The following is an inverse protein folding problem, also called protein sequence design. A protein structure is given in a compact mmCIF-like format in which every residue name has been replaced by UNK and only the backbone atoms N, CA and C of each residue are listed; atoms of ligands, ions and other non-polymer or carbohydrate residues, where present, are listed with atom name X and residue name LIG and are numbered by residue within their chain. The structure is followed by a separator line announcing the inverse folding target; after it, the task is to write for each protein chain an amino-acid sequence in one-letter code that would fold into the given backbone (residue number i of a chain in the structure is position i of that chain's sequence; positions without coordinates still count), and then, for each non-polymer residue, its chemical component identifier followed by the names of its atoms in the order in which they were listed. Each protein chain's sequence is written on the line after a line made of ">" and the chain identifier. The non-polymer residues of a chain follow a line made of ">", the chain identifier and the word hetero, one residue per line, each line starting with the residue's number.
data_IF_840043218539
#
_entry.id   IF_840043218539
#
_cell.length_a   1.000
_cell.length_b   1.000
_cell.length_c   1.000
_cell.angle_alpha   90.00
_cell.angle_beta   90.00
_cell.angle_gamma   90.00
#
_symmetry.space_group_name_H-M   'P 1'
#
loop_
_entity.id
_entity.type
_entity.pdbx_description
1 polymer ?
#
# COMPACT_ATOMS: atom_id res chain seq x y z
N UNK A 1 -12.32 23.21 -0.40
CA UNK A 1 -12.53 21.74 0.21
C UNK A 1 -12.57 20.88 -1.03
N UNK A 2 -13.90 21.16 -2.00
CA UNK A 2 -13.86 20.57 -3.16
C UNK A 2 -11.93 20.40 -4.15
N UNK A 3 -11.38 21.09 -4.23
CA UNK A 3 -10.17 21.01 -4.57
C UNK A 3 -9.09 20.65 -3.98
N UNK A 4 -8.74 20.78 -3.15
CA UNK A 4 -8.22 20.18 -1.58
C UNK A 4 -8.19 18.61 -1.37
N UNK A 5 -8.89 18.47 -1.80
CA UNK A 5 -9.40 16.74 -1.21
C UNK A 5 -8.89 16.07 -1.97
N UNK A 6 -8.67 15.90 -3.46
CA UNK A 6 -8.18 15.63 -4.73
C UNK A 6 -6.74 15.77 -4.13
N UNK A 7 -6.67 16.42 -3.77
CA UNK A 7 -4.54 16.25 -3.75
C UNK A 7 -4.19 15.15 -2.69
N UNK A 8 -4.55 14.99 -1.73
CA UNK A 8 -4.63 13.75 -0.76
C UNK A 8 -4.79 12.28 -1.24
N UNK A 9 -5.50 12.36 -2.36
CA UNK A 9 -5.73 11.26 -3.36
C UNK A 9 -3.87 11.31 -4.10
N UNK A 10 -3.70 12.16 -4.29
CA UNK A 10 -2.57 11.84 -5.63
C UNK A 10 -0.69 11.77 -4.21
N UNK A 11 -1.05 12.22 -3.38
CA UNK A 11 0.52 12.18 -2.18
C UNK A 11 -0.01 11.19 -1.50
N UNK A 12 -0.79 10.08 -0.80
CA UNK A 12 -1.27 9.16 -0.63
C UNK A 12 -1.44 8.34 -1.42
N UNK A 13 -1.24 8.20 -2.75
CA UNK A 13 -1.55 7.04 -3.90
C UNK A 13 -0.96 5.71 -3.12
N UNK A 14 -1.34 4.92 -3.57
CA UNK A 14 -0.67 3.70 -3.03
C UNK A 14 0.08 3.21 -3.58
N UNK A 15 1.05 3.57 -4.75
CA UNK A 15 1.94 3.49 -5.25
C UNK A 15 3.29 4.30 -4.22
N UNK A 16 3.03 5.19 -3.30
CA UNK A 16 3.84 5.54 -2.30
C UNK A 16 3.69 4.82 -0.89
N UNK A 17 2.61 4.50 -1.00
CA UNK A 17 2.65 3.62 0.55
C UNK A 17 3.67 2.77 1.06
N UNK A 18 4.13 1.56 -0.09
CA UNK A 18 5.31 0.57 0.68
C UNK A 18 6.59 1.77 0.98
N UNK A 19 6.84 2.80 -0.08
CA UNK A 19 7.72 3.44 0.47
C UNK A 19 7.56 4.65 1.74
N UNK A 20 6.25 4.81 2.19
CA UNK A 20 6.22 5.13 3.05
C UNK A 20 6.15 4.62 4.54
N UNK A 21 6.19 3.00 4.50
CA UNK A 21 6.29 2.18 5.25
C UNK A 21 7.66 1.64 5.84
N UNK A 22 8.50 1.68 4.76
CA UNK A 22 9.63 1.49 4.56
C UNK A 22 10.58 2.55 5.28
N UNK A 23 9.92 3.65 4.67
CA UNK A 23 10.76 5.03 5.45
C UNK A 23 10.71 5.09 6.90
N UNK A 24 9.39 4.96 7.45
CA UNK A 24 8.85 4.68 8.99
C UNK A 24 9.97 3.28 9.62
N UNK A 25 9.55 2.57 8.94
CA UNK A 25 10.19 1.03 9.52
C UNK A 25 11.59 1.57 9.53
N UNK A 26 12.61 1.48 8.68
CA UNK A 26 14.25 2.24 8.91
C UNK A 26 14.53 3.00 9.76
N UNK A 27 13.80 4.09 9.82
CA UNK A 27 14.20 5.06 10.71
C UNK A 27 13.67 4.79 12.23
N UNK A 28 12.27 4.71 12.56
CA UNK A 28 11.98 4.50 13.97
C UNK A 28 12.84 3.03 14.43
N UNK A 29 13.96 2.34 13.83
CA UNK A 29 14.64 1.26 14.10
C UNK A 29 16.49 1.44 13.66
N UNK A 30 16.38 2.72 14.15
CA UNK A 30 17.95 3.56 13.20
C UNK A 30 19.23 2.83 13.79
N UNK A 31 19.17 2.32 15.06
CA UNK A 31 19.93 1.70 15.86
C UNK A 31 20.56 0.13 15.39
N UNK A 32 20.27 -0.11 14.47
CA UNK A 32 19.78 -1.30 13.70
C UNK A 32 20.13 -1.57 12.41
N UNK A 33 20.06 -0.49 11.37
CA UNK A 33 20.41 -0.25 10.29
C UNK A 33 21.40 0.59 9.67
N UNK A 34 22.57 0.06 8.95
CA UNK A 34 23.53 1.06 8.70
C UNK A 34 22.68 2.08 7.84
N UNK A 35 23.06 3.36 7.69
CA UNK A 35 22.84 4.42 6.61
C UNK A 35 23.11 3.97 5.06
N UNK A 36 23.98 3.30 5.11
CA UNK A 36 24.15 2.44 3.05
C UNK A 36 23.22 1.68 3.03
N UNK A 37 22.71 0.41 3.93
CA UNK A 37 21.31 0.06 3.91
C UNK A 37 20.40 0.53 4.11
N UNK A 38 19.85 1.16 4.77
CA UNK A 38 18.30 2.09 4.60
C UNK A 38 18.65 2.69 3.09
N UNK A 39 19.18 3.40 2.70
CA UNK A 39 19.00 4.05 1.39
C UNK A 39 19.23 2.39 0.23
N UNK A 40 19.69 1.49 0.18
CA UNK A 40 19.90 0.31 -0.62
C UNK A 40 18.49 -0.02 -0.49
N UNK A 41 17.74 -0.40 0.84
CA UNK A 41 16.52 -0.87 0.72
C UNK A 41 15.17 0.39 0.35
N UNK A 42 15.76 1.26 0.32
CA UNK A 42 14.44 2.78 0.05
C UNK A 42 14.67 2.56 -1.51
N UNK A 43 16.26 2.60 -2.25
CA UNK A 43 16.16 2.55 -3.43
C UNK A 43 15.22 1.27 -4.61
N UNK A 44 15.91 0.28 -3.41
CA UNK A 44 15.30 -1.69 -4.16
C UNK A 44 13.35 -1.29 -4.29
N UNK A 45 12.87 -0.72 -3.00
CA UNK A 45 11.59 -0.28 -3.30
C UNK A 45 11.02 0.78 -4.06
N UNK A 46 11.93 1.82 -3.95
CA UNK A 46 11.92 2.40 -4.98
C UNK A 46 11.35 2.49 -6.57
N UNK A 47 12.76 1.69 -6.92
CA UNK A 47 12.44 0.65 -8.50
C UNK A 47 11.43 -0.41 -8.59
N UNK A 48 10.78 -1.03 -7.59
CA UNK A 48 9.89 -2.23 -7.81
C UNK A 48 8.76 -2.17 -7.24
N UNK A 49 8.19 -0.97 -6.41
CA UNK A 49 6.93 -0.06 -6.46
C UNK A 49 6.43 0.71 -7.34
N UNK A 50 7.38 1.45 -7.47
CA UNK A 50 6.89 3.10 -8.23
C UNK A 50 7.60 2.73 -9.75
N UNK A 51 8.79 2.56 -9.87
CA UNK A 51 9.60 2.60 -11.41
C UNK A 51 9.20 2.05 -12.23
N UNK A 52 8.88 0.60 -11.95
CA UNK A 52 8.82 -1.22 -12.49
C UNK A 52 6.92 -0.72 -13.08
N UNK A 53 5.89 -0.58 -11.91
CA UNK A 53 4.62 -0.46 -12.44
C UNK A 53 4.68 0.57 -13.38
N UNK A 54 5.23 2.05 -12.93
CA UNK A 54 4.65 2.73 -13.94
C UNK A 54 5.40 2.85 -15.23
N UNK A 55 6.64 2.14 -15.64
CA UNK A 55 7.04 2.12 -17.00
C UNK A 55 6.21 0.74 -17.33
N UNK A 56 5.51 -0.22 -16.83
CA UNK A 56 4.92 -1.05 -17.06
C UNK A 56 3.45 -0.92 -17.69
N UNK A 57 2.77 0.26 -17.01
CA UNK A 57 1.52 0.75 -17.39
C UNK A 57 1.88 1.65 -18.46
N UNK A 58 2.43 2.29 -18.18
CA UNK A 58 2.91 3.34 -19.74
C UNK A 58 2.70 2.25 -20.67
N UNK A 59 3.90 0.94 -21.00
CA UNK A 59 3.23 0.12 -22.20
C UNK A 59 2.01 -0.14 -22.32
N UNK A 60 1.69 -0.84 -21.20
CA UNK A 60 -0.15 -1.21 -21.69
C UNK A 60 -0.74 -0.06 -21.93
N UNK A 61 -0.59 0.69 -21.74
CA UNK A 61 -1.09 1.88 -22.71
C UNK A 61 -0.69 2.28 -23.95
N UNK A 62 0.91 1.85 -24.60
CA UNK A 62 1.19 2.26 -25.77
C UNK A 62 0.08 0.63 -26.43
N UNK A 63 0.46 -0.21 -25.81
CA UNK A 63 0.00 -1.25 -26.67
C UNK A 63 -1.39 -1.29 -26.99
N UNK A 64 -2.45 -0.34 -26.05
CA UNK A 64 -3.79 -0.30 -26.47
C UNK A 64 -4.50 -0.95 -25.26
N UNK A 65 -4.32 -1.91 -24.65
CA UNK A 65 -4.60 -2.98 -23.11
C UNK A 65 -4.93 -2.08 -22.51
N UNK A 66 -4.81 -0.22 -21.90
CA UNK A 66 -5.29 0.35 -20.73
C UNK A 66 -6.02 1.86 -21.95
N UNK A 67 -7.35 2.09 -21.52
CA UNK A 67 -7.49 3.45 -22.05
C UNK A 67 -7.87 4.77 -21.08
N UNK A 68 -7.01 4.49 -19.97
CA UNK A 68 -7.49 5.67 -19.33
C UNK A 68 -6.49 5.82 -17.55
N UNK A 69 -5.77 6.91 -17.95
CA UNK A 69 -4.88 6.73 -16.49
C UNK A 69 -5.65 6.34 -14.97
N UNK A 70 -6.58 6.82 -14.37
CA UNK A 70 -7.13 6.28 -13.37
C UNK A 70 -7.98 4.76 -13.51
N UNK A 71 -7.45 3.64 -14.37
CA UNK A 71 -8.23 2.64 -14.65
C UNK A 71 -9.64 2.50 -14.54
N UNK A 72 -10.02 3.03 -15.25
CA UNK A 72 -12.06 3.35 -15.07
C UNK A 72 -12.40 1.98 -15.17
N UNK A 73 -12.08 1.53 -15.91
CA UNK A 73 -12.74 -0.30 -15.86
C UNK A 73 -12.42 -1.46 -15.27
N UNK A 74 -13.17 -2.08 -13.81
CA UNK A 74 -12.51 -2.98 -13.41
C UNK A 74 -11.39 -4.21 -14.51
N UNK A 75 -12.06 -4.36 -15.13
CA UNK A 75 -11.01 -4.95 -16.67
C UNK A 75 -9.85 -4.93 -16.35
N UNK A 76 -9.43 -3.38 -16.59
CA UNK A 76 -8.30 -2.75 -16.79
C UNK A 76 -7.59 -2.72 -15.58
N UNK A 77 -7.84 -3.56 -14.44
CA UNK A 77 -6.89 -3.90 -13.28
C UNK A 77 -6.28 -5.00 -12.47
N UNK A 78 -6.96 -6.28 -13.50
CA UNK A 78 -6.76 -7.03 -13.64
C UNK A 78 -5.06 -7.74 -14.09
N UNK A 79 -4.24 -6.89 -14.50
CA UNK A 79 -2.99 -6.73 -15.18
C UNK A 79 -2.18 -6.10 -14.20
N UNK A 80 -2.23 -4.86 -13.86
CA UNK A 80 -1.70 -4.29 -13.12
C UNK A 80 -1.62 -5.07 -11.35
N UNK A 81 -2.80 -5.23 -11.00
CA UNK A 81 -3.03 -6.26 -9.85
C UNK A 81 -2.28 -7.50 -9.28
N UNK A 82 -1.92 -8.30 -10.94
CA UNK A 82 -0.85 -9.80 -11.32
C UNK A 82 0.21 -9.14 -11.22
N UNK A 83 0.97 -8.31 -11.87
CA UNK A 83 2.07 -7.52 -12.06
C UNK A 83 2.57 -7.37 -10.20
N UNK A 84 1.67 -6.66 -9.64
CA UNK A 84 2.19 -6.39 -8.08
C UNK A 84 2.20 -6.96 -7.29
N UNK A 85 1.56 -8.22 -7.14
CA UNK A 85 1.54 -9.72 -6.52
C UNK A 85 3.20 -9.81 -7.14
N UNK A 86 3.24 -10.62 -7.90
CA UNK A 86 4.53 -10.90 -8.60
C UNK A 86 5.39 -10.05 -7.58
N UNK A 87 5.68 -8.93 -8.17
CA UNK A 87 6.96 -7.87 -7.38
C UNK A 87 7.27 -8.08 -5.70
N UNK A 88 5.72 -7.96 -5.43
CA UNK A 88 5.45 -7.96 -3.54
C UNK A 88 6.37 -9.72 -3.31
N UNK A 89 5.84 -10.95 -4.22
CA UNK A 89 6.53 -11.74 -4.10
C UNK A 89 8.16 -11.91 -4.24
N UNK A 90 8.22 -11.52 -5.57
CA UNK A 90 10.28 -11.02 -5.21
C UNK A 90 11.03 -10.16 -4.33
N UNK A 91 10.53 -9.04 -3.99
CA UNK A 91 10.23 -8.50 -2.28
C UNK A 91 10.53 -9.30 -1.30
N UNK A 92 9.67 -9.90 -1.07
CA UNK A 92 9.67 -10.90 0.47
C UNK A 92 10.51 -11.97 0.10
N UNK A 93 11.10 -12.56 -1.01
CA UNK A 93 12.04 -13.64 -0.88
C UNK A 93 12.94 -12.99 -1.58
N UNK A 94 13.83 -11.93 -1.89
CA UNK A 94 15.00 -11.77 -2.30
C UNK A 94 14.86 -9.86 -1.53
N UNK A 95 14.75 -9.47 -1.74
CA UNK A 95 14.91 -7.93 -0.97
C UNK A 95 14.76 -7.77 0.92
N UNK A 96 13.37 -8.19 1.30
CA UNK A 96 12.98 -8.15 2.06
C UNK A 96 12.55 -9.18 3.29
N UNK A 97 13.66 -9.90 3.63
CA UNK A 97 13.94 -11.29 4.19
C UNK A 97 14.03 -10.96 5.31
N UNK A 98 12.72 -11.92 5.84
CA UNK A 98 12.46 -12.10 7.47
C UNK A 98 13.74 -11.94 8.28
N UNK A 99 14.46 -12.99 8.04
CA UNK A 99 15.62 -12.83 8.89
C UNK A 99 16.35 -11.56 9.29
N UNK A 100 16.56 -10.78 8.18
CA UNK A 100 16.77 -9.23 8.80
C UNK A 100 15.65 -8.21 8.62
N UNK A 101 14.79 -8.29 8.09
CA UNK A 101 13.44 -6.86 7.93
C UNK A 101 12.17 -7.52 8.58
N UNK A 102 11.88 -8.53 9.53
CA UNK A 102 10.94 -9.03 9.95
C UNK A 102 9.65 -8.32 9.70
N UNK A 103 9.15 -7.48 10.31
CA UNK A 103 8.22 -6.66 10.40
C UNK A 103 7.75 -6.08 9.12
N UNK A 104 8.73 -5.39 8.74
CA UNK A 104 8.65 -4.83 7.30
C UNK A 104 8.27 -6.03 5.88
N UNK A 105 9.24 -7.79 6.47
CA UNK A 105 8.50 -8.57 5.52
C UNK A 105 6.82 -9.15 5.78
N UNK A 106 6.94 -9.06 6.89
CA UNK A 106 5.36 -9.37 7.27
C UNK A 106 4.34 -7.94 6.57
N UNK A 107 4.52 -7.07 6.71
CA UNK A 107 3.73 -5.65 6.03
C UNK A 107 3.68 -6.04 4.39
N UNK A 108 4.84 -6.23 3.79
CA UNK A 108 4.50 -6.79 2.39
C UNK A 108 4.39 -8.06 1.98
N UNK A 109 4.10 -8.79 3.32
CA UNK A 109 3.46 -10.28 2.84
C UNK A 109 1.58 -10.26 2.89
N UNK A 110 1.29 -9.32 3.50
CA UNK A 110 0.22 -8.71 4.10
C UNK A 110 -0.32 -8.21 2.52
N UNK A 111 0.59 -6.91 2.50
CA UNK A 111 0.09 -6.61 0.97
C UNK A 111 0.02 -7.20 -0.14
N UNK A 112 0.98 -8.50 -0.54
CA UNK A 112 0.78 -9.33 -1.48
C UNK A 112 -0.92 -10.21 -1.21
N UNK A 113 -1.45 -10.43 0.29
CA UNK A 113 -2.48 -10.63 0.44
C UNK A 113 -3.75 -9.88 -0.06
N UNK A 114 -3.68 -8.97 0.43
CA UNK A 114 -4.69 -7.42 -0.05
C UNK A 114 -4.48 -7.59 -1.64
N UNK A 115 -3.54 -7.66 -2.34
CA UNK A 115 -3.44 -7.35 -3.56
C UNK A 115 -3.99 -8.61 -3.85
N UNK A 116 -4.16 -9.48 -3.65
CA UNK A 116 -4.51 -11.35 -4.22
C UNK A 116 -6.40 -10.99 -4.00
N UNK A 117 -6.82 -10.42 -2.69
CA UNK A 117 -7.81 -10.31 -2.24
C UNK A 117 -8.95 -9.08 -3.11
N UNK A 118 -7.82 -8.00 -3.81
CA UNK A 118 -8.57 -7.08 -4.56
C UNK A 118 -8.51 -7.25 -5.85
N UNK A 119 -7.30 -8.25 -6.22
CA UNK A 119 -8.18 -9.37 -7.72
C UNK A 119 -9.29 -10.07 -7.70
N UNK A 120 -9.40 -11.09 -6.53
CA UNK A 120 -10.69 -12.00 -6.12
C UNK A 120 -11.84 -10.61 -6.23
N UNK A 121 -11.93 -9.46 -5.94
CA UNK A 121 -13.15 -9.00 -6.01
C UNK A 121 -13.34 -7.98 -7.71
N UNK A 122 -12.09 -8.28 -8.20
CA UNK A 122 -12.11 -7.57 -9.67
C UNK A 122 -12.79 -8.66 -10.87
N UNK A 123 -12.68 -10.33 -10.44
CA UNK A 123 -13.22 -11.24 -10.71
C UNK A 123 -14.81 -11.29 -10.69
N UNK A 124 -15.47 -10.74 -8.68
CA UNK A 124 -16.80 -10.52 -8.58
C UNK A 124 -16.88 -9.28 -9.24
N UNK A 125 -16.61 -8.38 -10.12
CA UNK A 125 -17.20 -7.16 -10.59
C UNK A 125 -16.93 -6.34 -9.77
N UNK A 126 -16.69 -6.18 -8.56
CA UNK A 126 -16.08 -4.99 -7.48
C UNK A 126 -15.37 -4.35 -7.64
N UNK A 127 -15.02 -3.34 -7.71
CA UNK A 127 -14.01 -2.06 -7.45
C UNK A 127 -13.57 -1.47 -6.17
N UNK A 128 -12.97 -2.53 -5.58
CA UNK A 128 -12.45 -2.26 -3.85
C UNK A 128 -11.58 -1.15 -4.49
N UNK A 129 -11.83 0.28 -3.31
CA UNK A 129 -10.62 1.48 -3.52
C UNK A 129 -9.23 1.10 -3.30
N UNK A 130 -8.52 0.89 -4.05
CA UNK A 130 -7.01 0.71 -3.55
C UNK A 130 -6.59 1.55 -2.49
N UNK A 131 -6.68 2.62 -2.76
CA UNK A 131 -6.32 3.93 -1.59
C UNK A 131 -7.13 3.41 -0.48
N UNK A 132 -8.07 3.14 0.12
CA UNK A 132 -8.41 2.76 1.25
C UNK A 132 -7.49 1.10 1.68
N UNK A 133 -7.49 0.45 1.11
CA UNK A 133 -6.51 -0.98 0.94
C UNK A 133 -4.90 -0.47 1.45
N UNK A 134 -4.40 0.93 0.84
CA UNK A 134 -3.37 1.15 0.95
C UNK A 134 -3.04 1.53 2.32
N UNK A 135 -3.87 2.98 2.35
CA UNK A 135 -3.33 3.53 3.53
C UNK A 135 -4.27 3.15 5.05
N UNK A 136 -5.12 2.30 4.55
CA UNK A 136 -5.35 1.07 5.96
C UNK A 136 -4.69 0.12 6.20
N UNK A 137 -3.84 -0.17 5.01
CA UNK A 137 -2.74 -1.18 5.55
C UNK A 137 -1.45 -0.95 6.29
N UNK A 138 -1.07 0.79 5.56
CA UNK A 138 -0.11 1.58 6.46
C UNK A 138 -0.78 1.75 7.81
N UNK A 139 -2.18 2.07 8.04
CA UNK A 139 -2.25 2.56 9.38
C UNK A 139 -2.12 1.42 10.68
N UNK A 140 -2.41 0.05 10.04
CA UNK A 140 -2.44 -0.96 10.64
C UNK A 140 -0.88 -1.37 11.10
N UNK A 141 0.05 -1.31 10.14
CA UNK A 141 1.16 -1.57 10.23
C UNK A 141 1.93 -0.57 10.84
N UNK A 142 1.70 0.70 11.28
CA UNK A 142 2.43 1.82 12.13
C UNK A 142 1.56 1.69 13.77
N UNK A 143 0.36 0.99 13.71
CA UNK A 143 0.10 1.19 14.90
C UNK A 143 0.82 -0.28 15.44
N UNK A 144 0.96 -1.78 14.70
CA UNK A 144 1.81 -2.69 15.35
C UNK A 144 3.67 -2.24 15.53
N UNK A 145 3.36 -0.82 14.75
CA UNK A 145 5.15 -0.82 14.56
C UNK A 145 5.23 -0.22 16.57
N UNK A 146 4.36 0.58 16.48
CA UNK A 146 4.39 1.62 17.81
C UNK A 146 4.06 0.77 18.92
N UNK A 147 3.30 -0.22 18.56
CA UNK A 147 3.63 -1.48 19.86
C UNK A 147 4.28 -1.76 20.13
N UNK A 148 5.09 -2.66 19.25
CA UNK A 148 6.02 -3.63 18.49
C UNK A 148 7.58 -2.78 19.80
N UNK A 149 7.62 -1.63 19.28
CA UNK A 149 8.59 -0.81 19.70
C UNK A 149 8.41 -0.19 21.03
N UNK A 150 7.64 -0.25 21.82
CA UNK A 150 7.22 0.57 22.97
C UNK A 150 7.18 2.07 22.24
N UNK A 151 7.33 2.72 21.52
CA UNK A 151 7.59 4.34 21.20
C UNK A 151 6.58 5.20 22.16
N UNK A 152 5.19 4.72 22.35
CA UNK A 152 4.79 5.59 23.38
C UNK A 152 3.98 6.88 22.63
N UNK A 153 3.94 6.71 21.11
CA UNK A 153 3.46 7.92 20.68
C UNK A 153 2.16 7.76 19.75
N UNK A 154 1.25 8.30 20.41
CA UNK A 154 -0.32 8.41 20.12
C UNK A 154 -0.45 9.28 18.36
N UNK A 155 0.78 10.28 18.52
CA UNK A 155 0.40 11.39 17.27
C UNK A 155 0.47 10.74 15.78
N UNK A 156 1.08 9.57 15.49
CA UNK A 156 1.57 8.87 14.08
C UNK A 156 0.14 7.99 13.97
N UNK A 157 -0.20 7.08 14.79
CA UNK A 157 -0.97 6.54 14.84
C UNK A 157 -2.68 7.29 14.28
N UNK A 158 -2.84 8.53 15.30
CA UNK A 158 -3.65 9.52 15.70
C UNK A 158 -3.76 10.38 13.86
N UNK A 159 -2.50 10.26 13.30
CA UNK A 159 -2.55 11.28 11.84
C UNK A 159 -2.83 10.11 11.24
N UNK A 160 -2.83 8.93 10.55
CA UNK A 160 -2.76 7.86 9.49
C UNK A 160 -4.26 7.45 9.47
N UNK A 161 -4.47 7.51 11.35
CA UNK A 161 -6.63 7.77 11.41
C UNK A 161 -7.19 8.36 10.91
N UNK A 162 -6.99 9.90 10.40
CA UNK A 162 -7.24 11.38 10.41
C UNK A 162 -7.09 11.00 8.57
N UNK A 163 -5.89 10.27 7.91
CA UNK A 163 -5.66 10.72 6.69
C UNK A 163 -6.21 9.63 5.93
N UNK A 164 -6.85 8.68 7.01
CA UNK A 164 -7.22 7.63 6.07
C UNK A 164 -8.95 8.28 5.76
N UNK A 165 -9.70 9.05 6.41
CA UNK A 165 -10.74 9.78 7.08
C UNK A 165 -10.79 10.54 5.47
N UNK A 166 -9.48 11.59 5.55
CA UNK A 166 -9.35 12.06 4.54
C UNK A 166 -9.44 11.85 3.22
N UNK A 167 -8.80 10.55 3.09
CA UNK A 167 -8.28 9.43 1.38
C UNK A 167 -9.64 9.73 1.07
N UNK A 168 -10.81 8.20 2.66
CA UNK A 168 -12.26 8.09 1.82
C UNK A 168 -13.14 9.12 1.48
N UNK A 169 -12.75 10.36 2.13
CA UNK A 169 -13.83 11.70 1.29
C UNK A 169 -13.31 12.09 0.70
N UNK A 170 -12.26 11.88 -0.34
CA UNK A 170 -11.48 12.46 -1.22
C UNK A 170 -12.04 11.59 -2.61
N UNK A 171 -12.00 10.00 -2.32
CA UNK A 171 -12.45 9.26 -3.17
C UNK A 171 -13.86 9.31 -3.32
N UNK A 172 -14.96 9.85 -2.08
CA UNK A 172 -16.19 9.94 -2.09
C UNK A 172 -16.29 11.12 -3.41
N UNK A 173 -15.73 12.61 -2.88
CA UNK A 173 -15.80 13.68 -4.10
C UNK A 173 -15.70 13.76 -5.32
N UNK A 174 -14.79 12.90 -5.51
CA UNK A 174 -13.87 12.67 -7.30
C UNK A 174 -15.21 11.69 -7.83
N UNK A 175 -16.13 11.09 -7.35
CA UNK A 175 -17.13 10.48 -7.76
C UNK A 175 -16.62 9.05 -7.93
N UNK A 176 -15.26 8.68 -7.55
CA UNK A 176 -14.61 7.63 -8.06
C UNK A 176 -15.08 6.61 -7.38
N UNK A 177 -15.66 6.00 -6.34
CA UNK A 177 -16.00 5.03 -5.43
C UNK A 177 -17.00 5.27 -4.51
N UNK A 178 -18.26 3.97 -4.11
CA UNK A 178 -19.04 4.16 -3.95
C UNK A 178 -18.59 4.18 -1.96
N UNK A 179 -19.29 4.51 -1.11
CA UNK A 179 -19.34 4.31 0.54
C UNK A 179 -18.96 2.25 0.05
N UNK A 180 -19.98 1.39 -0.50
CA UNK A 180 -19.40 -0.03 -0.06
C UNK A 180 -18.00 -0.26 -0.56
N UNK A 181 -17.46 0.15 -2.06
CA UNK A 181 -16.19 0.00 -2.26
C UNK A 181 -14.88 0.26 -1.42
N UNK A 182 -15.31 1.89 -0.44
CA UNK A 182 -14.34 1.85 -0.12
C UNK A 182 -14.34 1.39 1.57
N UNK A 183 -15.70 0.89 1.96
CA UNK A 183 -15.48 0.12 2.77
C UNK A 183 -14.71 -1.47 2.66
N UNK A 184 -15.38 -1.93 1.84
CA UNK A 184 -14.55 -3.13 1.40
C UNK A 184 -13.23 -2.94 0.74
N UNK A 185 -12.94 -1.60 0.56
CA UNK A 185 -11.29 -1.66 0.40
C UNK A 185 -10.17 -1.58 1.69
N UNK A 186 -10.94 -0.85 2.73
CA UNK A 186 -10.71 0.09 3.84
C UNK A 186 -10.29 -2.39 4.62
N UNK A 187 -11.30 -2.75 4.21
CA UNK A 187 -11.18 -4.40 5.05
C UNK A 187 -10.38 -4.89 4.22
N UNK A 188 -10.20 -4.95 3.14
CA UNK A 188 -9.05 -5.56 2.60
C UNK A 188 -7.44 -5.33 2.60
N UNK A 189 -7.53 -3.89 3.21
CA UNK A 189 -6.12 -3.84 3.64
C UNK A 189 -5.94 -4.21 5.24
N UNK A 190 -6.69 -3.72 6.06
CA UNK A 190 -6.52 -3.79 8.02
C UNK A 190 -6.48 -5.76 7.43
N UNK A 191 -7.65 -6.79 7.23
CA UNK A 191 -7.34 -8.09 7.58
C UNK A 191 -6.59 -8.69 7.72
N UNK A 192 -5.74 -8.70 6.10
CA UNK A 192 -3.98 -9.09 5.97
C UNK A 192 -3.30 -8.49 6.94
N UNK A 193 -3.36 -7.43 7.13
CA UNK A 193 -2.02 -6.54 7.99
C UNK A 193 -2.63 -7.03 9.80
N UNK A 194 -3.71 -6.75 10.28
CA UNK A 194 -3.74 -8.02 11.37
C UNK A 194 -3.88 -9.05 11.66
N UNK A 195 -3.82 -9.87 10.55
CA UNK A 195 -3.62 -11.40 10.59
C UNK A 195 -2.00 -11.76 10.78
N UNK A 196 -0.91 -10.94 10.13
CA UNK A 196 0.69 -11.16 10.30
C UNK A 196 0.88 -10.44 11.42
N UNK A 197 0.45 -9.07 11.90
CA UNK A 197 0.30 -8.60 13.16
C UNK A 197 1.08 -9.20 14.20
N UNK A 198 0.01 -10.48 13.92
CA UNK A 198 -0.01 -11.77 15.39
C UNK A 198 1.08 -12.51 15.17
N UNK A 199 1.99 -12.37 14.10
CA UNK A 199 3.48 -12.99 13.77
C UNK A 199 4.81 -12.59 14.34
N UNK A 200 4.31 -11.28 14.58
CA UNK A 200 5.54 -10.19 15.01
C UNK A 200 5.62 -9.84 15.93
N UNK A 201 4.15 -9.12 16.72
CA UNK A 201 4.26 -8.56 17.74
C UNK A 201 4.73 -9.34 18.90
#
# INVERSE_FOLDING_TARGET
>A
MKKLLPLFSYILHPIFISLYATLFYLFYKDDVFSTNEKYFVLIQILVINIVVPVLFYLLLKSTGHVKSIMLSQTSERTIPLILQCFLYILLVKRSIIITRYPELHFFFLAALFSTILALVCVLFKTKASLHMVAISGLTIFVIGLNIHLQLHNPYWPALLILLSGIVASSRLEMNAHTSREILIGLFIGIMPQLLFLYLWL
#
